data_IF_627563766810
#
_entry.id   IF_627563766810
#
_cell.length_a   1.000
_cell.length_b   1.000
_cell.length_c   1.000
_cell.angle_alpha   90.00
_cell.angle_beta   90.00
_cell.angle_gamma   90.00
#
_symmetry.space_group_name_H-M   'P 1'
#
loop_
_entity.id
_entity.type
_entity.pdbx_description
1 polymer ?
#
# COMPACT_ATOMS: atom_id res chain seq x y z
N UNK A 1 12.77 -14.73 -10.03
CA UNK A 1 10.94 -14.76 -10.46
C UNK A 1 10.29 -15.20 -8.81
N UNK A 2 9.69 -14.07 -8.53
CA UNK A 2 9.60 -13.62 -7.12
C UNK A 2 8.06 -12.89 -7.15
N UNK A 3 7.51 -12.91 -6.07
CA UNK A 3 6.20 -12.78 -5.83
C UNK A 3 6.84 -11.11 -5.66
N UNK A 4 5.77 -10.25 -5.39
CA UNK A 4 6.02 -8.68 -5.11
C UNK A 4 4.41 -8.22 -4.92
N UNK A 5 4.89 -7.04 -3.80
CA UNK A 5 2.95 -6.81 -3.28
C UNK A 5 3.44 -5.07 -3.98
N UNK A 6 2.76 -4.28 -4.29
CA UNK A 6 3.45 -3.30 -4.89
C UNK A 6 1.90 -1.92 -4.80
N UNK A 7 1.87 -0.76 -4.09
CA UNK A 7 0.71 0.03 -3.62
C UNK A 7 1.17 1.15 -4.71
N UNK A 8 0.68 1.50 -5.51
CA UNK A 8 0.90 2.92 -5.94
C UNK A 8 -0.09 4.04 -5.99
N UNK A 9 0.41 5.29 -6.15
CA UNK A 9 -1.03 7.11 -6.22
C UNK A 9 -1.11 7.17 -6.97
N UNK A 10 -2.07 7.81 -7.47
CA UNK A 10 -2.29 9.45 -8.32
C UNK A 10 -3.08 9.99 -7.80
N UNK A 11 -3.53 11.00 -8.11
CA UNK A 11 -4.07 12.05 -7.38
C UNK A 11 -4.54 13.00 -8.96
N UNK A 12 -5.54 13.90 -8.68
CA UNK A 12 -6.01 15.23 -8.90
C UNK A 12 -6.10 16.59 -8.11
N UNK A 13 -5.72 17.33 -8.55
CA UNK A 13 -6.04 19.08 -8.07
C UNK A 13 -7.22 19.44 -8.50
N UNK A 14 -8.00 19.78 -7.95
CA UNK A 14 -9.33 20.73 -8.03
C UNK A 14 -10.44 20.41 -8.78
N UNK A 15 -10.29 18.69 -8.67
CA UNK A 15 -11.21 17.84 -9.74
C UNK A 15 -12.97 18.05 -8.87
N UNK A 16 -13.79 18.02 -10.39
CA UNK A 16 -15.14 18.90 -10.01
C UNK A 16 -15.88 17.21 -9.84
N UNK A 17 -17.13 17.26 -10.03
CA UNK A 17 -17.74 16.33 -10.05
C UNK A 17 -17.66 15.22 -11.21
N UNK A 18 -16.93 16.01 -12.53
CA UNK A 18 -16.78 15.37 -13.62
C UNK A 18 -15.37 14.50 -12.64
N UNK A 19 -15.60 12.94 -13.83
CA UNK A 19 -14.28 12.30 -13.92
C UNK A 19 -12.92 13.08 -14.03
N UNK A 20 -11.93 13.40 -13.38
CA UNK A 20 -10.65 13.62 -13.49
C UNK A 20 -9.43 12.24 -14.04
N UNK A 21 -8.89 12.38 -14.93
CA UNK A 21 -7.68 11.21 -14.41
C UNK A 21 -6.96 11.51 -14.08
N UNK A 22 -6.40 10.14 -12.97
CA UNK A 22 -5.17 10.62 -12.09
C UNK A 22 -4.26 10.95 -13.13
N UNK A 23 -2.95 11.86 -12.23
CA UNK A 23 -2.08 12.56 -12.13
C UNK A 23 -0.77 11.59 -11.43
N UNK A 24 0.00 10.38 -11.68
CA UNK A 24 0.60 9.68 -11.30
C UNK A 24 1.65 9.86 -10.50
N UNK A 25 1.74 9.78 -8.89
CA UNK A 25 2.94 10.28 -8.14
C UNK A 25 3.86 9.56 -9.07
N UNK A 26 5.26 10.25 -8.23
CA UNK A 26 6.78 9.63 -9.30
C UNK A 26 6.95 8.34 -8.60
N UNK A 27 7.56 7.94 -9.75
CA UNK A 27 7.83 6.32 -9.86
C UNK A 27 6.75 5.29 -9.93
N UNK A 28 5.64 5.93 -10.01
CA UNK A 28 4.25 4.85 -10.13
C UNK A 28 3.63 4.84 -11.58
N UNK A 29 2.80 3.85 -11.74
CA UNK A 29 2.45 4.19 -13.13
C UNK A 29 0.78 3.06 -13.30
N UNK A 30 0.40 3.22 -13.71
CA UNK A 30 -1.20 2.53 -14.12
C UNK A 30 -1.09 1.23 -15.60
N UNK A 31 0.48 1.34 -15.84
CA UNK A 31 0.81 0.26 -16.67
C UNK A 31 0.95 -1.11 -16.32
N UNK A 32 0.35 -2.24 -16.52
CA UNK A 32 0.39 -3.00 -15.26
C UNK A 32 1.86 -4.01 -15.89
N UNK A 33 2.84 -4.09 -14.62
CA UNK A 33 4.15 -4.76 -15.34
C UNK A 33 4.04 -6.45 -15.99
N UNK A 34 5.12 -6.05 -16.82
CA UNK A 34 5.08 -7.56 -17.06
C UNK A 34 5.53 -8.47 -16.40
N UNK A 35 4.79 -9.87 -16.64
CA UNK A 35 4.65 -10.91 -15.65
C UNK A 35 4.98 -12.16 -16.54
N UNK A 36 5.42 -13.06 -16.15
CA UNK A 36 5.03 -14.44 -16.99
C UNK A 36 3.45 -14.98 -17.54
N UNK A 37 3.88 -15.38 -18.88
CA UNK A 37 2.22 -15.52 -19.25
C UNK A 37 1.27 -16.61 -18.51
N UNK A 38 2.08 -17.40 -17.30
CA UNK A 38 1.17 -18.40 -16.97
C UNK A 38 0.74 -17.99 -15.34
N UNK A 39 1.45 -16.60 -15.15
CA UNK A 39 1.36 -15.91 -14.18
C UNK A 39 0.11 -14.43 -13.60
N UNK A 40 -0.61 -14.67 -12.62
CA UNK A 40 -2.01 -14.03 -12.59
C UNK A 40 -0.95 -12.51 -11.78
N UNK A 41 -1.73 -11.39 -12.04
CA UNK A 41 -1.93 -10.42 -11.64
C UNK A 41 -3.14 -10.11 -11.06
N UNK A 42 -3.13 -9.31 -9.82
CA UNK A 42 -4.40 -9.45 -8.93
C UNK A 42 -4.55 -7.76 -8.17
N UNK A 43 -5.46 -6.84 -8.25
CA UNK A 43 -5.76 -5.58 -7.84
C UNK A 43 -6.87 -6.27 -6.56
N UNK A 44 -5.80 -6.32 -5.55
CA UNK A 44 -6.59 -6.84 -4.39
C UNK A 44 -7.13 -5.48 -3.58
N UNK A 45 -6.98 -4.22 -3.66
CA UNK A 45 -7.74 -3.47 -2.93
C UNK A 45 -7.74 -1.78 -3.42
N UNK A 46 -8.53 -0.70 -3.46
CA UNK A 46 -8.00 0.56 -3.77
C UNK A 46 -8.51 1.45 -2.94
N UNK A 47 -8.46 2.53 -2.42
CA UNK A 47 -8.74 3.36 -1.86
C UNK A 47 -8.58 4.98 -1.80
N UNK A 48 -9.52 5.53 -1.66
CA UNK A 48 -9.33 7.10 -1.53
C UNK A 48 -8.90 7.81 -0.42
N UNK A 49 -8.69 9.27 -0.53
CA UNK A 49 -8.19 10.17 0.42
C UNK A 49 -8.75 11.77 -0.72
N UNK A 50 -10.09 11.97 -0.03
CA UNK A 50 -10.24 13.24 -1.04
C UNK A 50 -11.51 14.24 -0.23
N UNK A 51 -11.30 15.60 -0.76
CA UNK A 51 -12.16 16.71 -0.24
C UNK A 51 -13.25 16.98 0.04
N UNK A 52 -14.02 15.97 -1.00
CA UNK A 52 -15.35 15.59 -1.13
C UNK A 52 -16.01 14.26 -1.14
N UNK A 53 -16.86 14.04 -1.46
CA UNK A 53 -17.85 12.64 -1.50
C UNK A 53 -17.46 12.65 -3.22
N UNK A 54 -17.77 11.02 -3.58
CA UNK A 54 -17.06 11.70 -4.31
C UNK A 54 -17.45 9.81 -5.63
N UNK A 55 -16.83 9.68 -6.95
CA UNK A 55 -16.61 8.63 -7.53
C UNK A 55 -14.87 8.07 -8.21
N UNK A 56 -14.71 6.90 -7.42
CA UNK A 56 -13.43 6.44 -7.90
C UNK A 56 -14.04 5.35 -9.31
N UNK A 57 -12.95 5.75 -10.32
CA UNK A 57 -13.15 4.81 -11.53
C UNK A 57 -12.17 4.37 -11.81
N UNK A 58 -11.68 2.94 -12.04
CA UNK A 58 -10.69 2.05 -12.36
C UNK A 58 -11.36 1.57 -13.81
N UNK A 59 -10.77 1.58 -15.01
CA UNK A 59 -11.05 1.62 -16.23
C UNK A 59 -9.62 0.50 -16.86
N UNK A 60 -10.79 -0.66 -17.82
CA UNK A 60 -9.33 -1.34 -18.52
C UNK A 60 -10.14 -1.88 -19.66
N UNK A 61 -10.07 -2.11 -20.89
CA UNK A 61 -10.52 -3.00 -21.84
C UNK A 61 -10.61 -4.21 -21.75
N UNK A 62 -10.24 -4.74 -20.61
CA UNK A 62 -10.00 -6.24 -20.14
C UNK A 62 -10.84 -6.40 -19.06
N UNK A 63 -11.47 -5.64 -18.25
CA UNK A 63 -12.26 -5.64 -16.98
C UNK A 63 -14.04 -5.74 -17.68
N UNK A 64 -14.69 -6.50 -16.97
CA UNK A 64 -16.03 -6.56 -17.37
C UNK A 64 -16.92 -5.48 -18.20
N UNK A 65 -16.96 -4.21 -17.41
CA UNK A 65 -17.25 -3.22 -17.88
C UNK A 65 -15.86 -2.15 -18.78
N UNK A 66 -15.82 -2.48 -20.05
CA UNK A 66 -15.05 -1.49 -20.75
C UNK A 66 -15.42 -0.02 -20.61
N UNK A 67 -16.67 0.47 -20.61
CA UNK A 67 -16.79 1.47 -20.40
C UNK A 67 -16.62 2.21 -18.91
N UNK A 68 -17.25 1.91 -17.86
CA UNK A 68 -17.48 2.07 -16.26
C UNK A 68 -16.61 1.77 -15.77
N UNK A 69 -16.09 0.53 -15.92
CA UNK A 69 -14.89 0.05 -15.14
C UNK A 69 -15.38 -0.51 -14.15
N UNK A 70 -14.58 -0.65 -12.81
CA UNK A 70 -15.12 -0.58 -11.18
C UNK A 70 -15.55 0.50 -11.21
N UNK A 71 -16.59 0.84 -10.51
CA UNK A 71 -16.98 2.29 -9.94
C UNK A 71 -17.15 2.03 -8.41
N UNK A 72 -16.81 3.31 -7.79
CA UNK A 72 -17.03 2.84 -5.92
C UNK A 72 -17.30 4.20 -5.70
N UNK A 73 -18.21 4.45 -5.06
CA UNK A 73 -18.40 5.61 -4.31
C UNK A 73 -17.48 5.75 -3.14
N UNK A 74 -16.62 7.13 -3.04
CA UNK A 74 -15.59 7.75 -1.85
C UNK A 74 -16.24 8.36 -0.93
N UNK A 75 -15.92 8.19 0.29
CA UNK A 75 -16.71 9.24 1.55
C UNK A 75 -15.12 10.67 1.29
N UNK A 76 -15.51 11.78 1.94
CA UNK A 76 -15.09 12.55 2.26
C UNK A 76 -14.06 11.94 3.33
N UNK A 77 -12.43 12.52 3.26
CA UNK A 77 -11.73 12.23 4.64
C UNK A 77 -11.89 11.03 5.06
N UNK A 78 -11.58 9.51 4.07
CA UNK A 78 -12.05 8.21 4.67
C UNK A 78 -10.95 7.17 3.91
N UNK A 79 -9.49 7.33 3.94
CA UNK A 79 -8.93 6.35 3.37
C UNK A 79 -8.89 4.65 3.81
N UNK A 80 -9.97 4.31 3.24
CA UNK A 80 -10.61 2.89 3.47
C UNK A 80 -10.59 2.26 2.19
N UNK A 81 -10.08 0.79 2.96
CA UNK A 81 -10.71 -0.03 1.57
C UNK A 81 -11.71 -0.49 0.67
N UNK A 82 -12.28 0.25 -0.04
CA UNK A 82 -13.66 0.57 -0.84
C UNK A 82 -13.33 -0.97 -1.58
N UNK A 83 -12.24 -1.97 -1.92
CA UNK A 83 -12.97 -3.14 -2.63
C UNK A 83 -13.67 -4.19 -1.30
N UNK A 84 -14.04 -5.26 -1.09
CA UNK A 84 -14.21 -6.50 -0.41
C UNK A 84 -12.24 -6.84 -0.36
N UNK A 85 -11.78 -7.42 1.10
CA UNK A 85 -10.74 -7.84 1.01
C UNK A 85 -10.62 -9.39 -0.10
N UNK A 86 -11.73 -10.07 -0.05
CA UNK A 86 -11.98 -11.53 -0.79
C UNK A 86 -13.15 -11.21 -1.59
N UNK A 87 -13.34 -11.08 -2.83
CA UNK A 87 -12.75 -11.81 -3.78
C UNK A 87 -11.97 -11.17 -4.48
N UNK A 88 -10.70 -11.05 -5.54
CA UNK A 88 -10.12 -9.96 -5.74
C UNK A 88 -10.23 -10.10 -7.31
N UNK A 89 -9.94 -8.76 -7.57
CA UNK A 89 -9.94 -8.59 -9.26
C UNK A 89 -8.49 -9.17 -10.03
N UNK A 90 -8.68 -10.04 -10.98
CA UNK A 90 -7.91 -9.85 -11.76
C UNK A 90 -7.55 -8.50 -12.59
N UNK A 91 -5.98 -8.83 -12.80
CA UNK A 91 -5.02 -7.89 -13.88
C UNK A 91 -4.48 -8.67 -14.92
N UNK A 92 -4.48 -7.77 -16.46
CA UNK A 92 -3.59 -8.40 -16.96
C UNK A 92 -2.07 -7.85 -17.28
N UNK A 93 -1.07 -8.22 -17.39
CA UNK A 93 0.38 -7.85 -17.63
C UNK A 93 -0.29 -7.02 -19.39
N UNK A 94 0.86 -5.76 -19.14
CA UNK A 94 1.24 -5.24 -19.84
C UNK A 94 -0.29 -4.17 -20.51
N UNK A 95 -1.19 -4.60 -19.64
CA UNK A 95 -2.72 -3.82 -19.90
C UNK A 95 -2.22 -2.01 -19.12
N UNK A 96 -3.00 -1.15 -19.32
CA UNK A 96 -3.17 0.10 -18.92
C UNK A 96 -4.17 0.52 -18.69
N UNK A 97 -4.39 0.86 -16.97
CA UNK A 97 -5.96 1.25 -16.71
C UNK A 97 -6.12 2.96 -16.73
N UNK A 98 -7.12 2.93 -16.65
CA UNK A 98 -7.71 4.39 -16.50
C UNK A 98 -8.16 4.81 -15.74
N UNK A 99 -7.60 5.47 -14.37
CA UNK A 99 -8.23 5.55 -13.55
C UNK A 99 -8.46 6.87 -12.99
N UNK A 100 -9.55 7.03 -13.06
CA UNK A 100 -10.37 8.64 -12.68
C UNK A 100 -11.19 8.88 -11.59
N UNK A 101 -10.86 10.48 -11.03
CA UNK A 101 -11.39 10.53 -9.59
C UNK A 101 -12.77 12.12 -10.21
N UNK A 102 -13.62 12.05 -9.08
CA UNK A 102 -14.27 13.18 -8.51
C UNK A 102 -13.84 13.97 -7.52
N UNK A 103 -13.80 15.09 -7.30
CA UNK A 103 -13.57 16.01 -6.41
C UNK A 103 -14.27 17.20 -5.85
N UNK A 104 -13.86 18.15 -5.61
CA UNK A 104 -14.77 19.36 -4.37
C UNK A 104 -15.01 20.46 -5.39
N UNK A 105 -14.05 20.69 -6.32
CA UNK A 105 -13.87 21.71 -7.82
C UNK A 105 -13.32 22.59 -6.83
N UNK A 106 -12.80 23.05 -5.57
CA UNK A 106 -12.06 24.04 -5.02
C UNK A 106 -10.42 24.19 -5.17
N UNK A 107 -10.33 25.14 -5.88
CA UNK A 107 -9.00 25.23 -5.70
C UNK A 107 -7.81 24.99 -5.05
N UNK A 108 -7.12 24.04 -5.46
CA UNK A 108 -5.73 24.32 -4.09
C UNK A 108 -5.99 22.38 -3.64
N UNK A 109 -7.88 21.69 -3.69
CA UNK A 109 -7.53 20.36 -2.72
C UNK A 109 -7.28 19.45 -3.94
N UNK A 110 -6.33 18.41 -3.18
CA UNK A 110 -6.36 16.97 -3.83
C UNK A 110 -7.03 16.03 -3.42
N UNK A 111 -7.47 15.30 -4.41
CA UNK A 111 -7.99 14.15 -4.44
C UNK A 111 -7.04 13.03 -4.64
N UNK A 112 -6.78 12.40 -3.55
CA UNK A 112 -5.55 10.97 -4.05
C UNK A 112 -6.37 9.72 -4.13
N UNK A 113 -5.92 8.82 -4.95
CA UNK A 113 -6.14 7.64 -5.01
C UNK A 113 -4.86 6.44 -5.11
N UNK A 114 -5.45 5.01 -4.42
CA UNK A 114 -3.90 4.37 -3.95
C UNK A 114 -4.65 3.01 -4.57
N UNK A 115 -3.63 2.30 -5.25
CA UNK A 115 -4.33 1.02 -5.80
C UNK A 115 -3.50 0.16 -5.26
N UNK A 116 -4.12 -1.08 -4.41
CA UNK A 116 -2.75 -2.22 -4.23
C UNK A 116 -2.82 -4.01 -5.23
N UNK A 117 -2.24 -3.66 -5.59
CA UNK A 117 -1.80 -4.91 -6.85
C UNK A 117 -0.56 -6.02 -5.90
N UNK A 118 -0.98 -6.96 -6.44
CA UNK A 118 0.10 -8.51 -6.40
C UNK A 118 0.30 -8.67 -7.41
N UNK A 119 1.40 -9.51 -7.41
CA UNK A 119 2.14 -10.31 -8.40
C UNK A 119 2.67 -11.58 -8.40
N UNK A 120 1.99 -12.47 -8.67
CA UNK A 120 2.79 -14.08 -8.36
C UNK A 120 4.24 -13.98 -8.81
N UNK A 121 4.10 -13.50 -9.98
CA UNK A 121 5.61 -13.42 -10.15
C UNK A 121 6.26 -12.33 -11.07
N UNK A 122 6.90 -11.36 -10.79
CA UNK A 122 7.59 -10.27 -11.90
C UNK A 122 8.88 -10.27 -11.64
N UNK A 123 9.52 -10.55 -12.89
CA UNK A 123 10.99 -10.81 -13.29
C UNK A 123 11.94 -9.44 -12.98
N UNK A 124 12.36 -10.21 -12.35
CA UNK A 124 13.96 -9.05 -11.75
C UNK A 124 13.32 -8.80 -10.50
N UNK A 125 12.24 -8.83 -9.81
CA UNK A 125 11.86 -8.34 -8.32
C UNK A 125 11.53 -9.39 -7.61
N UNK A 126 11.77 -9.73 -6.58
CA UNK A 126 11.18 -10.92 -5.91
C UNK A 126 11.27 -10.37 -3.47
N UNK A 127 10.20 -9.42 -3.45
CA UNK A 127 9.88 -9.57 -2.47
C UNK A 127 9.92 -10.77 -1.36
N UNK A 128 10.31 -10.26 -0.43
CA UNK A 128 10.38 -11.25 0.88
C UNK A 128 8.77 -11.32 1.49
N UNK A 129 7.96 -12.45 1.29
CA UNK A 129 6.90 -12.52 1.37
C UNK A 129 6.64 -13.37 2.62
N UNK A 130 5.92 -13.66 3.53
CA UNK A 130 5.56 -15.02 4.29
C UNK A 130 3.84 -15.10 4.46
N UNK A 131 3.55 -16.19 4.68
CA UNK A 131 1.93 -16.38 4.87
C UNK A 131 1.50 -16.31 6.49
N UNK A 132 0.38 -16.39 6.75
CA UNK A 132 -0.14 -15.98 8.59
C UNK A 132 0.37 -17.42 9.05
N UNK A 133 0.42 -19.06 8.14
CA UNK A 133 0.99 -20.06 9.21
C UNK A 133 2.15 -20.21 9.16
N UNK A 134 3.23 -19.28 8.35
CA UNK A 134 4.35 -19.45 8.47
C UNK A 134 5.00 -18.12 9.61
N UNK A 135 4.32 -16.97 9.79
CA UNK A 135 4.23 -16.22 11.01
C UNK A 135 4.31 -16.86 12.35
N UNK A 136 3.16 -17.36 12.49
CA UNK A 136 2.61 -18.04 13.28
C UNK A 136 3.48 -18.84 14.52
N UNK A 137 4.24 -20.20 13.38
CA UNK A 137 5.13 -20.37 13.38
C UNK A 137 6.52 -19.98 14.24
N UNK A 138 6.97 -18.95 13.42
CA UNK A 138 8.04 -18.56 13.59
C UNK A 138 8.67 -17.49 14.25
N UNK A 139 7.00 -16.57 14.84
CA UNK A 139 6.77 -15.53 15.86
C UNK A 139 7.36 -15.67 17.23
N UNK A 140 9.02 -14.81 17.71
CA UNK A 140 8.87 -14.87 19.31
C UNK A 140 8.49 -13.60 20.18
N UNK A 141 8.86 -12.40 19.11
CA UNK A 141 8.22 -11.11 20.16
C UNK A 141 7.51 -10.55 19.03
N UNK A 142 6.62 -9.43 19.73
CA UNK A 142 6.18 -8.49 19.01
C UNK A 142 6.28 -7.51 19.62
N UNK A 143 6.64 -6.00 18.84
CA UNK A 143 7.04 -4.73 19.19
C UNK A 143 6.69 -3.83 18.07
N UNK A 144 6.44 -2.67 18.01
CA UNK A 144 6.25 -1.49 17.22
C UNK A 144 7.57 -0.17 17.41
N UNK A 145 7.89 0.34 16.41
CA UNK A 145 8.60 1.31 16.04
C UNK A 145 8.61 2.48 15.90
N UNK A 146 8.08 3.30 16.45
CA UNK A 146 7.50 4.81 16.01
C UNK A 146 8.60 5.27 14.79
N UNK A 147 8.43 6.17 13.87
CA UNK A 147 8.99 6.93 12.92
C UNK A 147 7.85 7.80 12.54
N UNK A 148 8.62 9.27 12.64
CA UNK A 148 8.32 10.69 12.37
C UNK A 148 8.27 10.77 10.86
N UNK A 149 7.19 11.05 10.40
CA UNK A 149 7.61 11.68 8.94
C UNK A 149 7.19 12.96 8.99
N UNK A 150 7.56 14.28 7.58
CA UNK A 150 7.46 15.12 7.74
C UNK A 150 6.50 14.79 5.50
N UNK A 151 5.37 15.02 5.81
CA UNK A 151 4.13 15.13 4.32
C UNK A 151 4.92 16.47 3.58
N UNK A 152 4.34 15.87 2.51
CA UNK A 152 4.65 16.93 1.49
C UNK A 152 3.17 18.01 1.37
N UNK A 153 2.90 18.62 0.58
CA UNK A 153 1.90 19.03 -0.05
C UNK A 153 1.72 19.03 -1.11
N UNK A 154 2.44 18.48 -1.95
CA UNK A 154 2.13 18.66 -3.84
C UNK A 154 1.65 17.75 -4.23
N UNK A 155 0.59 16.79 -3.29
CA UNK A 155 0.49 15.12 -4.09
C UNK A 155 1.44 14.34 -3.90
N UNK A 156 1.35 13.00 -4.14
CA UNK A 156 1.88 11.91 -4.29
C UNK A 156 2.70 11.58 -3.22
N UNK A 157 3.97 10.98 -3.34
CA UNK A 157 4.80 10.08 -1.98
C UNK A 157 5.71 11.25 -1.56
N UNK A 158 6.33 11.47 -0.45
CA UNK A 158 6.94 12.09 0.06
C UNK A 158 7.62 11.42 1.89
N UNK A 159 7.96 12.45 1.99
CA UNK A 159 8.77 12.22 3.64
C UNK A 159 9.62 10.99 3.85
N UNK A 160 10.09 10.69 3.29
CA UNK A 160 10.79 9.42 3.00
C UNK A 160 12.29 9.51 4.43
N UNK A 161 11.60 8.37 5.54
CA UNK A 161 12.66 8.62 6.71
C UNK A 161 13.10 6.88 6.57
N UNK A 162 14.39 6.19 7.32
CA UNK A 162 14.41 4.87 7.56
C UNK A 162 13.47 4.25 8.50
N UNK A 163 13.38 3.39 8.61
CA UNK A 163 12.17 2.83 9.76
C UNK A 163 13.09 2.94 11.05
N UNK A 164 14.19 2.58 11.37
CA UNK A 164 15.15 3.35 12.45
C UNK A 164 15.50 4.26 12.91
N UNK A 165 14.91 5.47 12.14
CA UNK A 165 15.57 6.70 12.17
C UNK A 165 15.54 7.41 13.66
N UNK A 166 14.35 7.10 13.82
CA UNK A 166 13.77 7.58 15.78
C UNK A 166 14.23 6.55 16.63
N UNK A 167 14.03 5.66 16.64
CA UNK A 167 13.95 4.72 17.38
C UNK A 167 14.73 3.18 16.84
N UNK A 168 15.79 2.60 16.67
CA UNK A 168 16.67 1.62 16.44
C UNK A 168 16.55 0.77 17.65
N UNK A 169 15.61 0.02 17.55
CA UNK A 169 15.13 -1.15 18.44
C UNK A 169 15.31 -2.63 18.11
N UNK A 170 15.89 -2.67 16.51
CA UNK A 170 16.10 -3.70 16.08
C UNK A 170 17.22 -5.11 16.34
N UNK A 171 17.27 -5.97 16.50
CA UNK A 171 18.57 -6.95 17.03
C UNK A 171 19.44 -7.53 15.64
N UNK A 172 20.54 -7.28 15.93
CA UNK A 172 20.99 -7.70 14.50
C UNK A 172 21.12 -8.84 13.97
N UNK A 173 21.49 -8.92 12.61
CA UNK A 173 21.53 -10.34 12.25
C UNK A 173 19.79 -11.38 12.10
N UNK A 174 18.83 -10.69 12.79
CA UNK A 174 17.11 -10.98 13.10
C UNK A 174 15.99 -10.50 11.55
N UNK A 175 15.53 -11.43 11.35
CA UNK A 175 14.39 -11.28 10.34
C UNK A 175 13.11 -10.61 11.34
N UNK A 176 12.65 -9.27 10.90
CA UNK A 176 11.30 -8.87 11.07
C UNK A 176 10.18 -9.19 9.89
N UNK A 177 8.60 -9.67 10.69
CA UNK A 177 7.74 -9.57 9.86
C UNK A 177 6.99 -8.40 10.14
N UNK A 178 6.39 -7.72 9.24
CA UNK A 178 5.55 -6.17 9.09
C UNK A 178 4.17 -6.87 8.88
N UNK A 179 3.66 -7.22 10.57
CA UNK A 179 2.06 -7.11 10.65
C UNK A 179 1.04 -6.22 10.16
N UNK A 180 1.44 -5.15 10.60
CA UNK A 180 0.90 -3.56 10.09
C UNK A 180 1.45 -2.72 10.95
N UNK A 181 0.11 -1.47 11.10
CA UNK A 181 0.58 -0.28 11.51
C UNK A 181 -0.23 0.29 12.15
N UNK A 182 0.08 1.63 12.84
CA UNK A 182 -0.82 2.57 13.17
C UNK A 182 -0.53 3.95 13.03
N UNK A 183 -0.96 5.08 12.35
CA UNK A 183 -1.07 6.40 12.09
C UNK A 183 -1.64 7.45 13.03
N UNK A 184 -1.01 8.20 13.31
CA UNK A 184 -1.65 9.04 14.61
C UNK A 184 -3.04 10.32 14.02
N UNK A 185 -2.50 10.16 12.57
CA UNK A 185 -3.52 11.43 11.41
C UNK A 185 -3.66 10.81 10.39
N UNK A 186 -4.87 10.73 9.52
CA UNK A 186 -5.36 10.89 8.01
C UNK A 186 -3.87 10.90 7.45
N UNK A 187 -3.42 10.24 6.23
CA UNK A 187 -3.29 10.30 5.04
C UNK A 187 -3.37 9.29 4.05
N UNK A 188 -3.51 9.78 2.93
CA UNK A 188 -4.01 8.65 1.65
C UNK A 188 -3.37 7.49 1.92
N UNK A 189 -2.23 6.89 1.94
CA UNK A 189 -1.13 5.74 2.21
C UNK A 189 0.11 5.44 3.15
N UNK A 190 0.42 4.72 3.66
CA UNK A 190 1.93 4.53 4.11
C UNK A 190 2.33 3.47 3.71
N UNK A 191 3.69 3.33 3.61
CA UNK A 191 4.47 2.87 2.42
C UNK A 191 5.51 2.22 3.38
N UNK A 192 6.47 1.01 3.20
CA UNK A 192 7.37 0.89 3.21
C UNK A 192 8.47 0.70 2.17
N UNK A 193 9.20 0.60 1.80
CA UNK A 193 10.19 0.72 0.82
C UNK A 193 11.40 0.31 0.99
N UNK A 194 12.54 -0.93 0.18
CA UNK A 194 13.84 -1.34 0.26
C UNK A 194 13.89 -2.57 -0.66
N UNK A 195 15.48 -3.22 -0.40
CA UNK A 195 15.86 -4.36 -0.66
C UNK A 195 14.63 -5.51 -0.88
N UNK A 196 14.62 -6.04 0.48
CA UNK A 196 13.80 -6.75 0.72
C UNK A 196 11.96 -6.72 0.16
N UNK A 197 12.08 -5.66 -0.25
CA UNK A 197 10.62 -5.54 -1.07
C UNK A 197 10.68 -5.24 -2.30
N UNK A 198 12.12 -5.84 -2.97
CA UNK A 198 12.35 -5.55 -4.36
C UNK A 198 12.33 -3.86 -4.67
N UNK A 199 12.39 -3.22 -3.97
CA UNK A 199 12.29 -1.72 -4.14
C UNK A 199 11.04 -0.98 -4.54
N UNK A 200 9.66 -2.06 -4.38
CA UNK A 200 8.75 -1.34 -4.58
C UNK A 200 7.91 -1.02 -3.34
N UNK A 201 6.77 -0.31 -3.43
CA UNK A 201 6.41 0.04 -1.86
C UNK A 201 5.25 -1.12 -1.68
N UNK A 202 5.45 -1.49 -0.56
CA UNK A 202 4.45 -2.01 -0.01
C UNK A 202 3.53 -0.85 1.09
N UNK A 203 2.19 -1.21 1.25
CA UNK A 203 1.68 -0.43 2.51
C UNK A 203 0.05 -0.41 2.17
N UNK A 204 -0.26 0.56 3.11
CA UNK A 204 -1.68 0.33 3.29
C UNK A 204 -2.50 1.27 3.54
N UNK A 205 -3.61 1.80 3.89
CA UNK A 205 -4.40 2.79 4.27
C UNK A 205 -3.65 3.70 5.30
N UNK A 206 -3.48 5.12 4.90
CA UNK A 206 -3.24 6.20 6.24
C UNK A 206 -4.63 6.12 7.18
N UNK A 207 -5.20 5.51 7.58
CA UNK A 207 -6.26 5.55 8.21
C UNK A 207 -5.90 5.90 9.68
N UNK A 208 -6.19 6.78 10.84
CA UNK A 208 -6.07 6.78 11.62
C UNK A 208 -7.28 6.77 13.18
N UNK A 209 -8.52 6.56 12.48
CA UNK A 209 -9.57 5.90 13.84
C UNK A 209 -9.71 4.48 13.09
N UNK A 210 -9.50 3.93 12.13
CA UNK A 210 -9.33 2.25 11.90
C UNK A 210 -8.54 1.28 12.12
N UNK A 211 -7.55 1.88 13.41
CA UNK A 211 -6.45 1.00 14.00
C UNK A 211 -6.70 -0.38 14.15
N UNK A 212 -7.70 -1.03 14.07
CA UNK A 212 -8.11 -2.41 14.06
C UNK A 212 -8.00 -2.89 12.95
N UNK A 213 -8.29 -2.24 12.08
CA UNK A 213 -7.99 -2.60 10.30
C UNK A 213 -6.30 -2.49 9.95
N UNK A 214 -5.60 -1.36 10.15
CA UNK A 214 -4.40 -1.50 9.92
C UNK A 214 -3.12 -2.11 11.11
N UNK A 215 -3.68 -2.42 11.93
CA UNK A 215 -2.76 -3.27 12.64
C UNK A 215 -2.51 -4.23 12.39
N UNK A 216 -3.27 -4.88 12.00
CA UNK A 216 -3.17 -6.33 11.03
C UNK A 216 -2.70 -6.60 9.61
N UNK A 217 -2.99 -5.20 9.08
CA UNK A 217 -3.18 -5.10 7.20
C UNK A 217 -2.58 -6.58 6.61
N UNK A 218 -1.37 -7.05 7.16
CA UNK A 218 -0.60 -7.79 6.01
C UNK A 218 -0.72 -8.81 6.53
N UNK A 219 -1.39 -9.20 7.77
CA UNK A 219 -1.99 -10.64 8.46
C UNK A 219 -3.07 -10.67 7.55
N UNK A 220 -4.10 -9.90 7.47
CA UNK A 220 -5.63 -9.71 7.25
C UNK A 220 -5.59 -10.24 6.19
N UNK A 221 -4.66 -9.40 5.21
CA UNK A 221 -4.81 -9.71 3.62
C UNK A 221 -4.49 -11.33 3.63
N UNK A 222 -3.19 -11.34 3.91
CA UNK A 222 -2.71 -12.63 3.93
C UNK A 222 -3.24 -13.92 4.39
N UNK A 223 -4.29 -13.80 5.70
CA UNK A 223 -5.26 -14.69 5.86
C UNK A 223 -6.25 -14.73 4.79
N UNK A 224 -6.87 -13.92 4.67
CA UNK A 224 -8.31 -13.45 3.73
C UNK A 224 -8.29 -14.16 2.25
N UNK A 225 -7.01 -13.79 1.50
CA UNK A 225 -6.10 -14.02 0.17
C UNK A 225 -5.40 -15.76 0.01
N UNK A 226 -5.37 -16.12 1.65
CA UNK A 226 -4.66 -17.35 1.36
C UNK A 226 -3.11 -17.33 1.09
N UNK A 227 -2.92 -15.67 0.63
CA UNK A 227 -1.67 -15.66 -0.32
C UNK A 227 -0.59 -15.20 0.65
N UNK A 228 0.75 -15.35 0.82
CA UNK A 228 1.58 -14.91 1.75
C UNK A 228 1.59 -13.01 0.79
N UNK A 229 1.39 -12.43 1.99
CA UNK A 229 1.41 -10.85 1.82
C UNK A 229 2.08 -10.04 2.90
N UNK A 230 2.68 -11.00 3.84
CA UNK A 230 3.29 -10.47 5.25
C UNK A 230 5.15 -9.76 4.54
N UNK A 231 5.18 -8.88 4.67
CA UNK A 231 6.66 -8.41 4.14
C UNK A 231 7.89 -8.85 5.19
N UNK A 232 8.64 -8.95 5.14
CA UNK A 232 9.74 -10.00 6.20
C UNK A 232 10.99 -8.68 5.50
N UNK A 233 11.96 -8.23 6.65
CA UNK A 233 12.65 -7.53 6.68
C UNK A 233 13.84 -8.05 7.05
N UNK A 234 15.58 -7.95 6.66
CA UNK A 234 16.31 -8.26 7.39
C UNK A 234 16.71 -7.08 8.09
N UNK A 235 17.13 -7.29 9.33
CA UNK A 235 17.63 -6.08 10.16
C UNK A 235 18.88 -5.45 9.74
N UNK A 236 19.81 -6.16 8.92
CA UNK A 236 20.83 -5.70 8.38
C UNK A 236 20.24 -4.17 7.26
N UNK A 237 19.05 -4.46 6.64
CA UNK A 237 18.75 -3.37 5.60
C UNK A 237 18.07 -2.47 6.36
N UNK A 238 18.01 -2.51 7.46
CA UNK A 238 16.81 -1.61 8.10
C UNK A 238 17.29 0.16 8.27
N UNK A 239 18.47 0.44 7.92
CA UNK A 239 18.75 1.84 7.08
C UNK A 239 18.39 2.41 5.55
N UNK A 240 18.06 0.75 5.37
CA UNK A 240 17.96 1.43 3.22
C UNK A 240 16.38 1.31 3.77
N UNK A 241 15.50 0.86 4.65
CA UNK A 241 13.96 0.59 4.43
C UNK A 241 13.64 1.60 4.60
N UNK A 242 12.45 2.65 3.90
CA UNK A 242 12.29 3.87 3.88
C UNK A 242 10.48 3.57 4.34
N UNK A 243 10.58 4.90 4.82
CA UNK A 243 8.67 4.82 5.30
C UNK A 243 8.72 6.11 4.71
N UNK A 244 7.49 5.99 3.70
CA UNK A 244 6.93 7.05 2.76
C UNK A 244 5.51 6.97 3.30
N UNK A 245 5.03 8.55 2.76
CA UNK A 245 3.51 8.74 3.08
C UNK A 245 2.91 9.30 1.40
N UNK A 246 1.62 8.95 0.96
CA UNK A 246 1.25 10.03 0.18
C UNK A 246 0.39 10.71 1.06
N UNK A 247 0.50 12.23 0.67
CA UNK A 247 -0.54 13.25 1.29
C UNK A 247 -1.48 13.76 0.36
N UNK A 248 -2.46 14.35 0.92
CA UNK A 248 -2.94 15.70 0.00
C UNK A 248 -2.40 16.99 0.60
N UNK A 249 -2.78 17.95 -0.23
CA UNK A 249 -2.85 19.56 -0.08
C UNK A 249 -2.35 20.21 1.73
N UNK A 250 -2.87 19.06 2.69
CA UNK A 250 -3.11 19.36 4.06
C UNK A 250 -1.55 18.59 4.20
N UNK A 251 -0.74 18.15 3.95
CA UNK A 251 0.61 17.28 4.13
C UNK A 251 0.24 17.13 5.81
N UNK A 252 -0.56 16.17 6.12
CA UNK A 252 -0.88 15.64 7.78
C UNK A 252 0.49 14.62 7.70
N UNK A 253 1.22 14.96 8.72
CA UNK A 253 2.58 14.14 8.42
C UNK A 253 2.36 13.63 10.62
N UNK A 254 2.31 11.88 9.40
CA UNK A 254 2.26 10.78 10.99
C UNK A 254 2.90 11.05 11.49
N UNK A 255 2.81 9.99 13.02
CA UNK A 255 3.85 9.32 13.63
C UNK A 255 3.10 7.80 12.96
N UNK A 256 3.87 7.50 12.35
CA UNK A 256 3.47 5.86 12.26
C UNK A 256 4.36 4.57 13.40
N UNK A 257 3.46 4.00 13.93
CA UNK A 257 4.59 2.68 14.55
C UNK A 257 4.18 1.32 13.94
N UNK A 258 5.02 1.50 13.35
CA UNK A 258 5.16 0.35 12.09
C UNK A 258 4.99 -1.44 13.35
N UNK A 259 4.10 -2.01 13.46
CA UNK A 259 3.99 -3.30 14.05
C UNK A 259 4.74 -4.71 13.39
N UNK A 260 5.67 -5.03 14.41
CA UNK A 260 7.25 -5.99 13.94
C UNK A 260 6.86 -6.97 14.90
N UNK A 261 6.87 -8.35 13.89
CA UNK A 261 7.12 -9.70 14.95
C UNK A 261 8.44 -10.06 14.55
N UNK A 262 9.34 -10.34 15.43
CA UNK A 262 10.85 -11.03 15.53
C UNK A 262 10.56 -12.59 14.83
N UNK A 263 11.27 -12.61 14.01
CA UNK A 263 11.31 -14.01 13.30
C UNK A 263 12.18 -15.16 14.23
N UNK A 264 12.16 -16.22 14.58
CA UNK A 264 13.25 -17.36 14.93
C UNK A 264 13.27 -18.63 13.85
N UNK A 265 13.52 -19.40 14.79
CA UNK A 265 13.59 -20.95 14.19
C UNK A 265 12.10 -21.52 14.33
N UNK A 266 11.56 -21.84 13.18
CA UNK A 266 10.43 -22.46 13.51
C UNK A 266 9.68 -23.48 14.56
N UNK A 267 8.89 -23.48 14.79
CA UNK A 267 8.57 -23.71 16.27
C UNK A 267 7.80 -25.36 15.91
N UNK A 268 7.93 -26.59 16.21
CA UNK A 268 7.57 -27.23 16.26
C UNK A 268 5.56 -27.82 16.36
N UNK A 269 5.34 -28.34 15.27
CA UNK A 269 3.96 -28.23 15.47
C UNK A 269 2.96 -29.22 16.69
#
# INVERSE_FOLDING_TARGET
>A
MGTALEVISGFTTAAGATQTALTMATGDSLTIRATLPDKKVWLLNTWVDAQAAGVLRIKSPKLHDAVHGIRLRTTISEAKPLLPMDPQQRLYPQDVLSVDLSGSATAGDIETAVLLIYYEDLPGIMARLIGEAELGRRIQNVFGVETDLTAGTAGGWSGSRAVNADFDVFKANTDYALMGYLADVETAAISWKGADTGNLRVGGPGDELARHLTAEWFVRLSRLSGIPMIPVFNSANKAAITIEVASDENAASPKVTSLFAELGAPRPA
#
